data_IF_889805218772
#
_entry.id   IF_889805218772
#
_cell.length_a   1.000
_cell.length_b   1.000
_cell.length_c   1.000
_cell.angle_alpha   90.00
_cell.angle_beta   90.00
_cell.angle_gamma   90.00
#
_symmetry.space_group_name_H-M   'P 1'
#
loop_
_entity.id
_entity.type
_entity.pdbx_description
1 polymer ?
#
# COMPACT_ATOMS: atom_id res chain seq x y z
N UNK A 1 42.93 42.52 69.28
CA UNK A 1 42.40 44.12 69.04
C UNK A 1 42.32 44.11 67.29
N UNK A 2 41.39 43.42 66.91
CA UNK A 2 40.64 44.50 66.47
C UNK A 2 40.50 44.72 65.13
N UNK A 3 40.03 44.27 63.85
CA UNK A 3 39.86 45.35 62.78
C UNK A 3 39.78 45.34 61.54
N UNK A 4 39.59 45.08 60.55
CA UNK A 4 39.85 44.96 59.35
C UNK A 4 38.37 44.75 58.53
N UNK A 5 38.02 45.14 57.35
CA UNK A 5 36.67 45.18 56.52
C UNK A 5 36.51 44.38 55.73
N UNK A 6 35.55 43.55 55.02
CA UNK A 6 34.88 43.78 53.80
C UNK A 6 33.89 42.24 53.56
N UNK A 7 32.73 42.70 52.78
CA UNK A 7 32.04 42.73 52.06
C UNK A 7 31.58 40.79 52.04
N UNK A 8 30.48 40.41 52.32
CA UNK A 8 29.82 39.10 51.08
C UNK A 8 28.75 39.45 50.50
N UNK A 9 28.71 40.19 49.82
CA UNK A 9 27.67 40.37 48.70
C UNK A 9 26.90 38.87 48.09
N UNK A 10 26.11 38.71 47.74
CA UNK A 10 24.98 38.19 47.00
C UNK A 10 24.48 36.68 47.33
N UNK A 11 23.26 36.55 47.83
CA UNK A 11 22.45 35.31 47.97
C UNK A 11 21.90 35.20 46.19
N UNK A 12 22.25 34.66 45.06
CA UNK A 12 21.54 34.74 44.35
C UNK A 12 22.61 33.76 43.06
N UNK A 13 22.49 31.99 42.89
CA UNK A 13 23.67 31.80 42.46
C UNK A 13 23.35 30.25 42.01
N UNK A 14 22.34 29.43 42.86
CA UNK A 14 22.29 28.17 42.82
C UNK A 14 20.84 28.00 42.34
N UNK A 15 20.07 28.76 42.57
CA UNK A 15 18.40 27.86 42.20
C UNK A 15 18.06 28.15 40.63
N UNK A 16 18.86 28.76 39.67
CA UNK A 16 18.41 29.25 38.30
C UNK A 16 19.11 28.00 37.49
N UNK A 17 19.98 27.66 37.32
CA UNK A 17 20.53 26.69 36.97
C UNK A 17 20.02 24.94 36.99
N UNK A 18 19.30 24.67 37.81
CA UNK A 18 18.70 23.41 38.02
C UNK A 18 17.07 23.36 37.56
N UNK A 19 16.51 24.53 37.67
CA UNK A 19 15.19 25.01 37.12
C UNK A 19 15.51 25.11 35.11
N UNK A 20 16.44 25.91 34.47
CA UNK A 20 16.44 26.09 33.16
C UNK A 20 16.86 24.78 32.74
N UNK A 21 18.12 23.75 33.59
CA UNK A 21 18.08 22.24 33.23
C UNK A 21 16.82 21.57 32.92
N UNK A 22 16.16 21.38 33.99
CA UNK A 22 14.65 20.64 33.73
C UNK A 22 13.72 21.25 32.28
N UNK A 23 13.62 22.38 32.21
CA UNK A 23 12.67 23.14 31.39
C UNK A 23 13.38 23.17 30.21
N UNK A 24 14.82 22.90 30.51
CA UNK A 24 15.31 22.59 28.90
C UNK A 24 14.79 21.35 28.41
N UNK A 25 15.63 20.32 28.79
CA UNK A 25 15.14 19.00 28.89
C UNK A 25 13.88 18.62 28.76
N UNK A 26 12.54 18.87 29.08
CA UNK A 26 11.52 18.55 29.31
C UNK A 26 11.14 19.63 27.38
N UNK A 27 11.51 20.25 26.95
CA UNK A 27 11.41 20.65 25.88
C UNK A 27 12.28 20.27 24.42
N UNK A 28 13.26 19.42 24.74
CA UNK A 28 13.95 18.40 24.15
C UNK A 28 13.01 17.29 23.03
N UNK A 29 12.64 16.97 24.73
CA UNK A 29 11.86 15.64 24.59
C UNK A 29 10.69 15.97 24.04
N UNK A 30 9.60 17.06 24.19
CA UNK A 30 8.38 17.25 22.99
C UNK A 30 8.41 17.39 21.45
N UNK A 31 10.12 17.47 21.13
CA UNK A 31 10.34 18.20 19.43
C UNK A 31 10.67 16.76 18.97
N UNK A 32 10.78 15.73 19.65
CA UNK A 32 11.22 14.22 19.10
C UNK A 32 10.30 13.85 18.62
N UNK A 33 8.89 13.67 19.32
CA UNK A 33 7.64 12.59 19.09
C UNK A 33 6.53 13.38 17.84
N UNK A 34 7.52 14.18 16.77
CA UNK A 34 7.03 14.57 16.08
C UNK A 34 7.00 13.85 14.99
N UNK A 35 7.74 13.14 15.04
CA UNK A 35 7.65 11.79 14.08
C UNK A 35 6.10 10.80 14.36
N UNK A 36 5.21 10.41 13.69
CA UNK A 36 4.51 9.36 14.22
C UNK A 36 4.88 8.26 13.34
N UNK A 37 5.99 7.52 13.85
CA UNK A 37 6.56 6.28 13.75
C UNK A 37 5.16 5.37 14.12
N UNK A 38 4.80 5.13 12.69
CA UNK A 38 3.75 3.85 12.79
C UNK A 38 4.98 3.02 12.44
N UNK A 39 5.28 1.99 13.61
CA UNK A 39 6.23 1.08 13.75
C UNK A 39 5.36 -0.21 12.91
N UNK A 40 3.88 -0.29 11.77
CA UNK A 40 3.88 -0.71 11.12
C UNK A 40 4.26 -0.38 9.67
N UNK A 41 4.96 -1.59 8.99
CA UNK A 41 5.16 -0.92 7.75
C UNK A 41 4.18 -0.75 7.01
N UNK A 42 4.17 0.31 6.03
CA UNK A 42 2.96 1.01 5.36
C UNK A 42 2.34 -0.52 4.82
N UNK A 43 0.94 -0.70 4.59
CA UNK A 43 -0.06 -1.92 3.91
C UNK A 43 0.11 -0.88 2.40
N UNK A 44 0.26 -1.57 1.53
CA UNK A 44 0.51 -1.44 -0.16
C UNK A 44 -0.19 -2.38 -0.32
N UNK A 45 -1.29 -1.68 -1.26
CA UNK A 45 -2.07 -2.53 -2.50
C UNK A 45 -2.48 -2.09 -3.70
N UNK A 46 -2.44 -2.77 -4.67
CA UNK A 46 -2.13 -2.89 -5.70
C UNK A 46 -3.69 -3.30 -6.78
N UNK A 47 -3.71 -2.75 -8.03
CA UNK A 47 -5.15 -2.89 -8.41
C UNK A 47 -4.40 -4.16 -9.78
N UNK A 48 -5.32 -5.42 -9.78
CA UNK A 48 -4.71 -6.65 -10.16
C UNK A 48 -5.92 -6.77 -11.28
N UNK A 49 -5.68 -7.10 -12.21
CA UNK A 49 -6.44 -7.27 -13.81
C UNK A 49 -6.64 -8.78 -14.02
N UNK A 50 -7.69 -9.46 -13.46
CA UNK A 50 -7.62 -11.30 -13.72
C UNK A 50 -8.28 -11.33 -15.40
N UNK A 51 -8.30 -10.63 -16.32
CA UNK A 51 -8.80 -10.67 -17.81
C UNK A 51 -8.40 -10.77 -18.90
N UNK A 52 -6.88 -11.28 -18.92
CA UNK A 52 -6.11 -11.79 -19.83
C UNK A 52 -6.48 -13.83 -20.32
N UNK A 53 -6.52 -13.72 -21.68
CA UNK A 53 -7.08 -14.71 -22.14
C UNK A 53 -6.10 -15.76 -23.04
N UNK A 54 -4.90 -15.23 -22.81
CA UNK A 54 -3.47 -15.77 -23.53
C UNK A 54 -3.50 -14.97 -24.73
N UNK A 55 -2.88 -15.27 -26.17
CA UNK A 55 -2.60 -14.26 -27.38
C UNK A 55 -4.15 -13.80 -27.67
N UNK A 56 -4.24 -12.95 -28.44
CA UNK A 56 -5.72 -12.70 -28.37
C UNK A 56 -5.93 -10.97 -28.55
N UNK A 57 -7.46 -10.47 -28.69
CA UNK A 57 -7.78 -9.25 -28.95
C UNK A 57 -7.38 -8.52 -27.59
N UNK A 58 -7.07 -9.11 -26.16
CA UNK A 58 -7.15 -8.32 -25.41
C UNK A 58 -5.39 -7.53 -24.93
N UNK A 59 -4.98 -8.49 -25.71
CA UNK A 59 -3.36 -7.89 -25.09
C UNK A 59 -3.33 -6.99 -26.47
N UNK A 60 -3.57 -7.17 -27.56
CA UNK A 60 -3.58 -6.27 -29.24
C UNK A 60 -3.92 -4.75 -28.57
N UNK A 61 -4.83 -4.75 -27.23
CA UNK A 61 -5.08 -3.56 -26.96
C UNK A 61 -4.36 -2.60 -25.85
N UNK A 62 -3.35 -3.70 -25.49
CA UNK A 62 -2.47 -3.34 -24.19
C UNK A 62 -1.41 -1.92 -25.08
N UNK A 63 -1.40 -0.77 -24.33
CA UNK A 63 -1.13 0.07 -25.09
C UNK A 63 0.97 -0.23 -24.64
N UNK A 64 1.09 -0.74 -24.18
CA UNK A 64 2.75 -0.99 -24.17
C UNK A 64 3.23 -2.35 -25.01
N UNK A 65 2.17 -2.78 -25.93
CA UNK A 65 2.77 -3.20 -26.98
C UNK A 65 2.43 -2.78 -28.10
N UNK A 66 2.03 -1.05 -28.33
CA UNK A 66 1.99 -0.48 -29.08
C UNK A 66 2.76 0.99 -29.20
N UNK A 67 3.93 0.64 -28.49
CA UNK A 67 4.96 1.39 -28.74
C UNK A 67 5.72 1.16 -29.86
N UNK A 68 6.77 2.25 -30.24
CA UNK A 68 7.86 1.58 -31.30
C UNK A 68 8.86 0.45 -30.92
N UNK A 69 9.14 0.61 -29.52
CA UNK A 69 9.70 -0.55 -29.19
C UNK A 69 8.64 -1.61 -27.86
N UNK A 70 7.91 -2.56 -28.65
CA UNK A 70 6.86 -3.41 -27.69
C UNK A 70 7.51 -4.17 -26.40
N UNK A 71 6.59 -3.39 -25.17
CA UNK A 71 7.19 -3.65 -23.55
C UNK A 71 6.34 -4.77 -23.39
N UNK A 72 6.46 -6.29 -23.88
CA UNK A 72 6.17 -7.22 -23.60
C UNK A 72 7.08 -8.02 -22.19
N UNK A 73 5.10 -8.41 -21.60
CA UNK A 73 5.70 -9.17 -19.81
C UNK A 73 6.09 -9.90 -19.81
N UNK A 74 6.83 -10.30 -19.16
CA UNK A 74 8.25 -11.11 -18.91
C UNK A 74 7.34 -12.51 -19.01
N UNK A 75 6.12 -12.76 -18.84
CA UNK A 75 5.62 -14.33 -18.61
C UNK A 75 4.85 -14.54 -20.21
N UNK A 76 5.14 -13.36 -21.15
CA UNK A 76 4.66 -13.38 -22.26
C UNK A 76 3.25 -12.88 -22.25
N UNK A 77 2.36 -12.88 -23.50
CA UNK A 77 1.25 -12.68 -23.47
C UNK A 77 0.07 -13.68 -23.08
N UNK A 78 0.20 -13.81 -21.35
CA UNK A 78 -0.20 -14.47 -20.61
C UNK A 78 -2.11 -15.21 -20.76
N UNK A 79 -2.16 -16.20 -20.31
CA UNK A 79 -3.52 -16.57 -19.80
C UNK A 79 -3.89 -15.96 -17.93
N UNK A 80 -4.78 -15.60 -17.86
CA UNK A 80 -5.00 -15.31 -16.27
C UNK A 80 -5.65 -16.40 -15.31
N UNK A 81 -6.00 -17.45 -15.86
CA UNK A 81 -6.39 -18.80 -15.28
C UNK A 81 -4.81 -19.63 -15.16
N UNK A 82 -3.75 -19.85 -15.74
CA UNK A 82 -2.59 -20.12 -15.98
C UNK A 82 -2.24 -20.14 -14.36
N UNK A 83 -2.15 -21.38 -13.87
CA UNK A 83 -1.63 -21.20 -12.43
C UNK A 83 0.24 -21.26 -12.21
N UNK A 84 1.03 -20.94 -13.48
CA UNK A 84 2.46 -20.87 -13.26
C UNK A 84 2.12 -19.41 -13.29
N UNK A 85 1.55 -18.34 -14.01
CA UNK A 85 1.51 -17.07 -14.01
C UNK A 85 0.79 -16.45 -12.61
N UNK A 86 -0.12 -16.82 -12.35
CA UNK A 86 -0.46 -16.44 -10.71
C UNK A 86 0.48 -16.84 -9.66
N UNK A 87 1.32 -18.23 -9.63
CA UNK A 87 2.45 -18.41 -8.69
C UNK A 87 3.52 -17.10 -9.26
N UNK A 88 3.91 -16.60 -10.36
CA UNK A 88 4.71 -15.74 -10.33
C UNK A 88 4.49 -14.26 -10.00
N UNK A 89 3.27 -13.98 -10.51
CA UNK A 89 2.76 -12.64 -10.04
C UNK A 89 2.56 -12.72 -8.33
N UNK A 90 2.33 -13.56 -8.41
CA UNK A 90 1.86 -13.93 -6.22
C UNK A 90 3.75 -13.65 -5.91
N UNK A 91 4.67 -14.07 -6.25
CA UNK A 91 5.74 -14.25 -5.80
C UNK A 91 6.32 -12.49 -6.35
N UNK A 92 6.32 -12.32 -7.68
CA UNK A 92 6.69 -10.74 -7.91
C UNK A 92 6.20 -9.53 -6.79
N UNK A 93 4.56 -9.93 -6.29
CA UNK A 93 3.85 -9.13 -5.20
C UNK A 93 5.01 -9.23 -3.67
N UNK A 94 5.18 -10.51 -3.16
CA UNK A 94 5.82 -10.24 -2.10
C UNK A 94 7.26 -10.18 -2.36
N UNK A 95 8.09 -10.00 -3.28
CA UNK A 95 9.27 -8.95 -3.88
C UNK A 95 9.29 -8.02 -3.71
N UNK A 96 8.39 -7.38 -4.27
CA UNK A 96 7.81 -6.03 -3.95
C UNK A 96 7.20 -5.49 -2.72
N UNK A 97 7.13 -6.27 -1.65
CA UNK A 97 6.21 -5.88 -0.39
C UNK A 97 4.92 -5.75 -0.74
N UNK A 98 3.92 -6.17 -1.72
CA UNK A 98 2.81 -5.34 -1.89
C UNK A 98 2.22 -6.33 -1.24
N UNK A 99 0.77 -5.50 -0.19
CA UNK A 99 0.12 -6.09 0.63
C UNK A 99 -0.79 -7.20 0.19
N UNK A 100 -1.56 -6.71 -0.77
CA UNK A 100 -3.16 -7.16 -1.25
C UNK A 100 -3.46 -6.64 -2.80
N UNK A 101 -4.00 -7.68 -3.59
CA UNK A 101 -4.22 -7.00 -4.67
C UNK A 101 -6.09 -6.63 -4.44
N UNK A 102 -6.07 -5.02 -4.83
CA UNK A 102 -7.61 -5.13 -5.55
C UNK A 102 -7.91 -5.52 -6.82
N UNK A 103 -8.67 -6.45 -7.32
CA UNK A 103 -8.60 -7.41 -7.52
C UNK A 103 -10.04 -7.04 -8.65
N UNK A 104 -9.54 -6.21 -9.87
CA UNK A 104 -10.69 -5.80 -10.78
C UNK A 104 -12.04 -6.87 -11.09
N UNK A 105 -13.02 -6.78 -10.76
CA UNK A 105 -14.16 -7.21 -10.91
C UNK A 105 -15.87 -6.72 -11.40
N UNK A 106 -16.16 -7.69 -12.50
CA UNK A 106 -17.03 -7.20 -13.10
C UNK A 106 -18.63 -7.82 -13.19
N UNK A 107 -18.64 -8.17 -11.76
CA UNK A 107 -19.97 -9.05 -11.59
C UNK A 107 -19.98 -10.86 -11.40
N UNK A 108 -20.81 -10.82 -10.81
CA UNK A 108 -21.23 -12.61 -10.47
C UNK A 108 -21.41 -12.91 -12.24
N UNK A 109 -20.30 -14.16 -12.01
CA UNK A 109 -20.28 -15.28 -13.57
C UNK A 109 -19.75 -14.95 -14.64
N UNK A 110 -19.03 -13.23 -14.53
CA UNK A 110 -18.30 -12.88 -15.27
C UNK A 110 -16.89 -13.40 -15.15
N UNK A 111 -16.14 -13.22 -16.63
CA UNK A 111 -14.84 -13.58 -16.71
C UNK A 111 -14.17 -13.22 -15.37
N UNK A 112 -13.91 -12.06 -14.85
CA UNK A 112 -12.93 -12.20 -13.26
C UNK A 112 -13.23 -12.20 -12.83
N UNK A 113 -14.65 -12.82 -12.58
CA UNK A 113 -15.34 -13.45 -10.96
C UNK A 113 -14.79 -14.84 -11.46
N UNK A 114 -15.12 -15.37 -12.22
CA UNK A 114 -14.71 -17.20 -12.35
C UNK A 114 -13.08 -17.18 -12.75
N UNK A 115 -11.97 -16.21 -12.99
CA UNK A 115 -10.86 -16.29 -12.90
C UNK A 115 -10.51 -15.94 -11.27
N UNK A 116 -10.97 -15.11 -10.36
CA UNK A 116 -10.58 -14.73 -9.31
C UNK A 116 -10.77 -15.67 -8.50
N UNK A 117 -12.41 -16.49 -8.13
CA UNK A 117 -12.77 -17.44 -7.72
C UNK A 117 -12.32 -18.87 -7.66
N UNK A 118 -12.12 -19.61 -9.21
CA UNK A 118 -12.13 -20.74 -9.18
C UNK A 118 -10.87 -20.96 -9.76
N UNK A 119 -9.63 -20.02 -9.82
CA UNK A 119 -8.40 -19.87 -10.17
C UNK A 119 -7.40 -19.89 -9.06
N UNK A 120 -7.84 -18.45 -8.57
CA UNK A 120 -6.90 -17.55 -7.93
C UNK A 120 -6.99 -17.87 -6.52
N UNK A 121 -7.83 -18.00 -5.90
CA UNK A 121 -8.48 -18.16 -4.75
C UNK A 121 -7.91 -19.81 -4.44
N UNK A 122 -8.02 -20.44 -5.20
CA UNK A 122 -8.04 -22.10 -5.55
C UNK A 122 -6.71 -22.23 -5.57
N UNK A 123 -5.80 -21.04 -6.02
CA UNK A 123 -4.41 -21.24 -6.12
C UNK A 123 -3.60 -21.73 -4.83
N UNK A 124 -2.67 -22.79 -4.66
CA UNK A 124 -1.95 -23.05 -3.37
C UNK A 124 -1.00 -21.83 -2.69
N UNK A 125 -0.66 -20.90 -3.37
CA UNK A 125 -0.08 -19.83 -2.79
C UNK A 125 -0.87 -18.44 -2.58
N UNK A 126 -2.65 -18.45 -2.49
CA UNK A 126 -3.39 -17.82 -2.69
C UNK A 126 -3.22 -17.52 -1.06
N UNK A 127 -2.81 -17.55 -0.10
CA UNK A 127 -3.08 -17.33 0.92
C UNK A 127 -1.89 -16.13 1.57
N UNK A 128 -0.21 -16.51 0.68
CA UNK A 128 0.87 -15.88 1.14
C UNK A 128 0.18 -13.99 0.97
N UNK A 129 -0.75 -13.80 -0.36
CA UNK A 129 -1.39 -12.62 0.13
C UNK A 129 -3.17 -12.28 0.73
N UNK A 130 -3.33 -10.78 0.76
CA UNK A 130 -4.47 -10.20 1.10
C UNK A 130 -5.02 -9.86 -0.31
N UNK A 131 -6.50 -10.31 -0.28
CA UNK A 131 -7.22 -9.58 -1.54
C UNK A 131 -8.42 -8.66 -1.14
N UNK A 132 -8.78 -7.71 -2.19
CA UNK A 132 -10.10 -6.31 -1.92
C UNK A 132 -10.43 -6.99 -3.52
N UNK A 133 -11.94 -6.58 -3.23
CA UNK A 133 -12.82 -6.67 -4.75
C UNK A 133 -12.46 -5.07 -5.14
N UNK A 134 -12.71 -4.67 -6.31
CA UNK A 134 -12.10 -3.78 -7.20
C UNK A 134 -13.55 -3.59 -7.75
N UNK A 135 -14.68 -3.32 -7.56
CA UNK A 135 -16.29 -2.84 -8.07
C UNK A 135 -15.98 -2.30 -9.23
N UNK A 136 -16.00 -2.77 -10.51
CA UNK A 136 -15.72 -2.14 -11.89
C UNK A 136 -17.46 -1.90 -11.88
N UNK A 137 -17.44 -0.24 -11.89
CA UNK A 137 -18.68 0.23 -11.47
C UNK A 137 -19.61 0.14 -12.97
N UNK A 138 -19.68 -0.08 -14.52
CA UNK A 138 -19.67 -0.32 -15.34
C UNK A 138 -20.52 -1.81 -15.40
N UNK A 139 -19.93 -2.45 -14.85
CA UNK A 139 -20.25 -4.35 -14.84
C UNK A 139 -21.47 -4.50 -13.68
N UNK A 140 -21.18 -3.74 -12.45
CA UNK A 140 -21.99 -4.20 -11.56
C UNK A 140 -23.55 -2.73 -11.38
N UNK A 141 -23.54 -1.50 -12.02
CA UNK A 141 -24.14 -0.60 -12.27
C UNK A 141 -25.07 -0.24 -13.34
N UNK A 142 -24.44 -1.24 -14.44
CA UNK A 142 -24.81 -0.83 -15.80
C UNK A 142 -24.15 0.19 -16.08
N UNK A 143 -24.44 0.99 -17.48
CA UNK A 143 -23.47 2.24 -18.11
C UNK A 143 -24.26 3.30 -17.47
N UNK A 144 -23.25 4.57 -17.14
CA UNK A 144 -23.45 5.56 -16.44
C UNK A 144 -24.61 6.63 -17.09
N UNK A 145 -25.03 6.45 -18.35
CA UNK A 145 -25.81 6.74 -19.19
C UNK A 145 -27.77 6.16 -18.13
N UNK A 146 -27.54 4.70 -18.38
CA UNK A 146 -28.59 3.83 -18.06
C UNK A 146 -28.57 2.74 -16.86
N UNK A 147 -28.01 3.88 -15.54
CA UNK A 147 -27.88 2.84 -14.68
C UNK A 147 -28.83 1.58 -14.33
N UNK A 148 -28.46 0.02 -13.76
CA UNK A 148 -29.17 -0.48 -13.26
C UNK A 148 -29.00 -1.12 -12.05
N UNK A 149 -29.75 -1.20 -10.78
CA UNK A 149 -29.64 -1.31 -9.41
C UNK A 149 -30.54 -2.34 -9.24
N UNK A 150 -31.27 -3.50 -9.66
CA UNK A 150 -31.91 -4.33 -9.56
C UNK A 150 -31.00 -5.47 -8.88
N UNK A 151 -29.95 -5.37 -9.15
CA UNK A 151 -28.95 -6.84 -8.42
C UNK A 151 -28.15 -6.24 -7.16
N UNK A 152 -28.32 -5.61 -6.97
CA UNK A 152 -28.31 -4.52 -5.42
C UNK A 152 -28.84 -4.91 -4.39
#
# INVERSE_FOLDING_TARGET
>A
MKRKYFFFLILWGVACSWVCAKYMTETEQYVDEGFLHSSALPCVGVYYYPWYKGPGRQWQQAMRLLLEEPQKPKSGLYDSRDPEVIAEHIEQSLRGSVSFWAVSWWGPGSFTDLVFKDHILAHPDASKLNYAILYESTGRFGRFQNPNYRAW
#
